data_IF_066518999407
#
_entry.id   IF_066518999407
#
_cell.length_a   1.000
_cell.length_b   1.000
_cell.length_c   1.000
_cell.angle_alpha   90.00
_cell.angle_beta   90.00
_cell.angle_gamma   90.00
#
_symmetry.space_group_name_H-M   'P 1'
#
loop_
_entity.id
_entity.type
_entity.pdbx_description
1 polymer ?
#
# COMPACT_ATOMS: atom_id res chain seq x y z
N UNK A 1 -24.64 -9.00 4.78
CA UNK A 1 -24.09 -9.87 3.84
C UNK A 1 -24.94 -11.28 4.06
N UNK A 2 -24.49 -11.77 5.01
CA UNK A 2 -25.25 -13.06 5.25
C UNK A 2 -26.78 -13.02 5.72
N UNK A 3 -27.40 -11.83 5.83
CA UNK A 3 -29.19 -12.16 5.73
C UNK A 3 -29.33 -11.47 4.57
N UNK A 4 -28.55 -11.36 3.54
CA UNK A 4 -28.69 -10.87 1.92
C UNK A 4 -28.56 -12.08 1.81
N UNK A 5 -27.59 -13.40 1.70
CA UNK A 5 -27.71 -14.51 1.25
C UNK A 5 -28.55 -15.61 1.62
N UNK A 6 -29.48 -15.19 2.51
CA UNK A 6 -30.36 -16.20 3.24
C UNK A 6 -30.28 -16.88 4.21
N UNK A 7 -28.66 -16.59 4.97
CA UNK A 7 -27.87 -17.55 5.83
C UNK A 7 -28.87 -17.07 7.03
N UNK A 8 -29.16 -18.27 7.65
CA UNK A 8 -30.13 -18.38 9.13
C UNK A 8 -29.97 -17.93 9.96
N UNK A 9 -28.40 -18.37 9.73
CA UNK A 9 -27.64 -17.82 11.27
C UNK A 9 -27.36 -16.43 11.58
N UNK A 10 -27.56 -15.92 10.22
CA UNK A 10 -27.21 -13.93 10.91
C UNK A 10 -29.06 -13.60 10.67
N UNK A 11 -30.06 -14.34 10.70
CA UNK A 11 -31.21 -13.89 11.05
C UNK A 11 -31.55 -13.74 13.27
N UNK A 12 -30.53 -14.31 13.46
CA UNK A 12 -30.49 -14.26 14.79
C UNK A 12 -29.62 -13.40 15.37
N UNK A 13 -29.74 -11.91 16.29
CA UNK A 13 -28.49 -11.19 16.75
C UNK A 13 -27.80 -11.77 17.87
N UNK A 14 -28.51 -12.94 18.45
CA UNK A 14 -27.36 -13.14 20.23
C UNK A 14 -26.51 -13.80 19.69
N UNK A 15 -25.95 -14.37 18.92
CA UNK A 15 -24.40 -14.86 18.88
C UNK A 15 -23.61 -13.56 18.13
N UNK A 16 -24.55 -12.79 17.50
CA UNK A 16 -23.65 -11.34 16.85
C UNK A 16 -23.30 -10.65 18.36
N UNK A 17 -24.06 -10.58 19.25
CA UNK A 17 -23.93 -9.79 20.37
C UNK A 17 -22.94 -10.54 21.49
N UNK A 18 -22.88 -12.07 21.43
CA UNK A 18 -22.30 -12.78 22.13
C UNK A 18 -20.92 -12.49 21.67
N UNK A 19 -20.62 -12.16 20.88
CA UNK A 19 -19.26 -12.55 19.32
C UNK A 19 -18.63 -11.03 20.18
N UNK A 20 -19.71 -9.82 20.31
CA UNK A 20 -19.49 -8.25 20.45
C UNK A 20 -19.12 -8.32 21.64
N UNK A 21 -19.73 -8.73 22.31
CA UNK A 21 -19.34 -8.93 23.97
C UNK A 21 -18.29 -9.79 24.54
N UNK A 22 -17.80 -10.60 23.66
CA UNK A 22 -16.41 -11.70 23.97
C UNK A 22 -15.42 -10.90 23.95
N UNK A 23 -15.36 -10.67 22.23
CA UNK A 23 -14.16 -9.27 21.53
C UNK A 23 -14.18 -8.27 22.34
N UNK A 24 -15.18 -7.42 22.83
CA UNK A 24 -15.10 -6.54 23.80
C UNK A 24 -14.55 -6.64 25.16
N UNK A 25 -14.63 -7.43 25.62
CA UNK A 25 -14.03 -7.96 26.96
C UNK A 25 -12.11 -8.35 26.57
N UNK A 26 -12.49 -8.79 25.79
CA UNK A 26 -10.56 -9.53 25.02
C UNK A 26 -10.00 -8.21 25.09
N UNK A 27 -10.78 -7.12 24.02
CA UNK A 27 -9.90 -5.96 23.85
C UNK A 27 -9.83 -5.13 25.45
N UNK A 28 -10.92 -5.04 26.15
CA UNK A 28 -11.16 -4.29 27.24
C UNK A 28 -9.54 -4.34 28.47
N UNK A 29 -9.53 -6.42 28.17
CA UNK A 29 -8.30 -7.05 29.44
C UNK A 29 -7.47 -6.70 28.78
N UNK A 30 -6.66 -6.41 27.31
CA UNK A 30 -5.71 -5.91 26.81
C UNK A 30 -5.27 -4.70 26.90
N UNK A 31 -6.19 -3.54 27.18
CA UNK A 31 -5.90 -2.31 26.95
C UNK A 31 -6.08 -1.90 28.00
N UNK A 32 -6.21 -3.18 29.73
CA UNK A 32 -5.68 -2.87 31.08
C UNK A 32 -4.21 -3.63 31.01
N UNK A 33 -4.24 -4.59 30.48
CA UNK A 33 -2.45 -5.22 30.45
C UNK A 33 -1.76 -4.37 29.74
N UNK A 34 -1.76 -3.78 28.43
CA UNK A 34 -1.21 -2.49 28.14
C UNK A 34 -0.84 -0.84 28.80
N UNK A 35 -1.82 -0.87 29.79
CA UNK A 35 -1.53 0.29 30.49
C UNK A 35 -0.96 0.24 31.38
N UNK A 36 -0.60 -0.85 32.10
CA UNK A 36 -0.15 -1.85 33.28
C UNK A 36 1.34 -1.74 32.77
N UNK A 37 1.76 -2.06 31.92
CA UNK A 37 3.29 -2.30 30.86
C UNK A 37 4.12 -0.58 30.31
N UNK A 38 2.93 0.29 30.78
CA UNK A 38 3.70 1.81 30.79
C UNK A 38 3.77 2.22 29.16
N UNK A 39 4.56 3.08 29.42
CA UNK A 39 5.57 3.34 28.09
C UNK A 39 6.35 2.59 27.43
N UNK A 40 6.80 1.65 27.73
CA UNK A 40 7.62 0.80 26.92
C UNK A 40 6.77 -0.32 26.07
N UNK A 41 5.61 -0.32 26.78
CA UNK A 41 4.62 -1.21 26.29
C UNK A 41 3.90 -0.82 24.69
N UNK A 42 3.67 0.50 24.90
CA UNK A 42 2.89 1.02 23.68
C UNK A 42 3.29 0.62 22.33
N UNK A 43 2.23 0.02 21.81
CA UNK A 43 2.83 -0.16 19.82
C UNK A 43 2.98 1.39 19.14
N UNK A 44 2.55 3.14 20.02
CA UNK A 44 2.65 3.64 19.00
C UNK A 44 4.01 4.15 19.14
N UNK A 45 4.93 3.68 19.76
CA UNK A 45 6.46 4.28 19.74
C UNK A 45 6.68 3.51 18.24
N UNK A 46 6.27 2.41 18.00
CA UNK A 46 6.57 1.52 17.18
C UNK A 46 6.18 2.02 15.62
N UNK A 47 4.58 2.79 16.19
CA UNK A 47 4.38 3.75 14.81
C UNK A 47 5.04 4.91 15.00
N UNK A 48 5.43 5.54 15.74
CA UNK A 48 6.14 6.86 15.60
C UNK A 48 7.37 6.65 14.96
N UNK A 49 8.07 5.29 15.22
CA UNK A 49 9.91 5.28 14.79
C UNK A 49 9.92 4.18 14.03
N UNK A 50 8.86 3.79 12.86
CA UNK A 50 8.84 3.19 12.27
C UNK A 50 9.12 1.26 11.95
N UNK A 51 8.98 0.63 13.61
CA UNK A 51 8.97 -0.48 14.11
C UNK A 51 7.81 -0.71 14.09
N UNK A 52 7.84 -2.21 13.05
CA UNK A 52 6.42 -3.43 12.80
C UNK A 52 6.12 -4.22 14.12
N UNK A 53 6.69 -4.40 15.02
CA UNK A 53 6.63 -4.78 16.51
C UNK A 53 7.35 -4.27 17.55
N UNK A 54 6.59 -4.40 18.85
CA UNK A 54 7.37 -3.88 19.94
C UNK A 54 7.60 -5.39 20.70
N UNK A 55 8.49 -5.77 21.05
CA UNK A 55 9.09 -7.59 21.66
C UNK A 55 8.57 -6.94 22.96
N UNK A 56 8.45 -5.93 23.70
CA UNK A 56 8.18 -5.38 25.25
C UNK A 56 6.59 -5.74 25.54
N UNK A 57 5.77 -5.70 23.66
CA UNK A 57 4.34 -5.51 23.85
C UNK A 57 3.98 -7.14 24.43
N UNK A 58 2.84 -7.10 25.88
CA UNK A 58 1.82 -8.20 25.77
C UNK A 58 1.35 -8.73 24.98
N UNK A 59 1.22 -10.47 25.10
CA UNK A 59 0.95 -11.17 24.03
C UNK A 59 -0.98 -10.70 23.71
N UNK A 60 -1.19 -11.00 22.70
CA UNK A 60 -2.73 -10.50 22.38
C UNK A 60 -4.01 -11.17 23.17
N UNK A 61 -4.55 -10.64 23.96
CA UNK A 61 -5.49 -11.24 24.29
C UNK A 61 -6.73 -11.00 23.45
N UNK A 62 -7.06 -10.49 22.51
CA UNK A 62 -8.31 -10.02 21.52
C UNK A 62 -8.04 -11.66 20.06
N UNK A 63 -6.47 -11.93 19.78
CA UNK A 63 -6.67 -12.61 18.66
C UNK A 63 -6.79 -13.65 18.90
N UNK A 64 -7.05 -14.68 20.05
CA UNK A 64 -7.10 -16.30 20.68
C UNK A 64 -8.77 -16.27 20.34
N UNK A 65 -9.62 -14.51 20.43
CA UNK A 65 -10.94 -15.00 20.69
C UNK A 65 -11.27 -14.50 19.42
N UNK A 66 -10.89 -13.67 18.61
CA UNK A 66 -11.20 -13.64 17.28
C UNK A 66 -11.15 -14.34 16.23
N UNK A 67 -9.99 -15.38 16.32
CA UNK A 67 -9.71 -16.70 15.59
C UNK A 67 -10.93 -17.66 15.79
N UNK A 68 -11.53 -17.78 16.94
CA UNK A 68 -12.31 -18.77 16.84
C UNK A 68 -13.78 -18.65 16.67
N UNK A 69 -14.09 -16.92 16.38
CA UNK A 69 -15.06 -16.52 15.90
C UNK A 69 -15.22 -16.34 14.29
N UNK A 70 -13.62 -16.05 13.46
CA UNK A 70 -13.54 -16.16 12.31
C UNK A 70 -13.81 -17.65 12.15
N UNK A 71 -13.57 -18.86 12.50
CA UNK A 71 -14.02 -20.48 12.34
C UNK A 71 -15.19 -20.53 11.96
N UNK A 72 -16.22 -20.47 13.09
CA UNK A 72 -17.65 -20.24 12.94
C UNK A 72 -18.06 -19.17 11.63
N UNK A 73 -17.46 -18.26 11.95
CA UNK A 73 -17.95 -17.52 10.82
C UNK A 73 -17.82 -18.28 9.29
N UNK A 74 -16.78 -18.60 8.88
CA UNK A 74 -16.19 -19.65 7.63
C UNK A 74 -17.01 -20.46 7.39
N UNK A 75 -17.32 -21.16 8.41
CA UNK A 75 -17.84 -22.50 8.42
C UNK A 75 -19.13 -22.74 8.03
N UNK A 76 -19.91 -20.84 8.59
CA UNK A 76 -21.25 -20.93 8.25
C UNK A 76 -21.06 -20.43 6.63
N UNK A 77 -20.32 -19.48 5.95
CA UNK A 77 -20.28 -19.21 4.96
C UNK A 77 -20.12 -20.50 3.65
N UNK A 78 -19.46 -21.13 4.44
CA UNK A 78 -18.78 -22.32 3.66
C UNK A 78 -19.59 -22.91 2.42
N UNK A 79 -21.05 -23.63 2.76
CA UNK A 79 -21.87 -23.68 2.03
C UNK A 79 -22.58 -22.60 1.00
N UNK A 80 -22.48 -21.39 1.30
CA UNK A 80 -23.03 -20.47 0.46
C UNK A 80 -22.09 -19.79 -0.50
N UNK A 81 -20.84 -19.99 -0.29
CA UNK A 81 -19.59 -19.22 -0.77
C UNK A 81 -18.91 -20.03 -1.85
N UNK A 82 -18.53 -19.63 -3.02
CA UNK A 82 -17.43 -19.92 -4.06
C UNK A 82 -16.80 -19.58 -4.57
N UNK A 83 -15.56 -19.42 -3.46
CA UNK A 83 -14.16 -18.37 -4.04
C UNK A 83 -12.97 -19.26 -4.84
N UNK A 84 -12.70 -19.09 -6.07
CA UNK A 84 -11.29 -19.94 -6.39
C UNK A 84 -10.06 -19.01 -6.98
N UNK A 85 -9.32 -19.62 -6.70
CA UNK A 85 -8.01 -18.86 -6.49
C UNK A 85 -7.38 -19.24 -8.15
N UNK A 86 -6.62 -18.68 -8.40
CA UNK A 86 -4.95 -18.32 -9.37
C UNK A 86 -4.12 -19.69 -9.21
N UNK A 87 -4.57 -20.39 -8.43
CA UNK A 87 -4.55 -22.31 -8.10
C UNK A 87 -5.37 -23.04 -8.20
N UNK A 88 -6.38 -22.63 -8.51
CA UNK A 88 -7.12 -23.05 -8.43
C UNK A 88 -7.32 -24.47 -10.14
N UNK A 89 -8.02 -25.58 -9.21
CA UNK A 89 -7.77 -26.24 -10.88
C UNK A 89 -9.04 -26.31 -11.09
N UNK A 90 -9.10 -26.91 -12.67
CA UNK A 90 -10.09 -27.26 -13.37
C UNK A 90 -10.69 -29.22 -12.80
N UNK A 91 -11.65 -29.47 -13.08
CA UNK A 91 -12.28 -31.09 -13.32
C UNK A 91 -10.97 -32.08 -14.10
N UNK A 92 -9.98 -31.61 -14.47
CA UNK A 92 -9.19 -32.59 -15.15
C UNK A 92 -7.61 -32.39 -14.50
N UNK A 93 -7.76 -31.67 -13.67
CA UNK A 93 -6.36 -30.76 -13.08
C UNK A 93 -5.84 -30.03 -13.39
N UNK A 94 -6.15 -29.23 -14.33
CA UNK A 94 -5.64 -28.43 -14.95
C UNK A 94 -5.88 -27.18 -14.02
N UNK A 95 -4.82 -25.53 -14.11
CA UNK A 95 -4.80 -24.73 -13.67
C UNK A 95 -5.62 -24.11 -14.43
N UNK A 96 -7.01 -23.24 -13.59
CA UNK A 96 -7.90 -22.70 -14.65
C UNK A 96 -7.83 -21.72 -14.95
N UNK A 97 -6.36 -20.97 -14.10
CA UNK A 97 -5.79 -19.56 -14.58
C UNK A 97 -4.55 -19.81 -15.01
N UNK A 98 -4.27 -19.40 -15.99
CA UNK A 98 -3.24 -19.20 -16.35
C UNK A 98 -2.06 -18.39 -16.78
N UNK A 99 -2.61 -17.85 -15.37
CA UNK A 99 -1.63 -16.45 -15.35
C UNK A 99 -0.54 -16.60 -14.84
N UNK A 100 0.60 -16.40 -14.75
CA UNK A 100 2.16 -16.69 -13.88
C UNK A 100 1.92 -15.91 -12.86
N UNK A 101 3.03 -15.74 -12.02
CA UNK A 101 3.31 -15.19 -10.46
C UNK A 101 3.68 -13.47 -11.33
N UNK A 102 2.90 -12.62 -10.26
CA UNK A 102 3.60 -11.23 -10.53
C UNK A 102 4.13 -10.83 -9.64
N UNK A 103 5.44 -10.51 -9.86
CA UNK A 103 6.83 -10.01 -8.98
C UNK A 103 6.61 -8.68 -8.26
N UNK A 104 6.65 -8.43 -7.34
CA UNK A 104 6.71 -7.32 -6.25
C UNK A 104 7.99 -6.78 -5.86
N UNK A 105 8.02 -5.12 -6.05
CA UNK A 105 9.72 -4.59 -5.33
C UNK A 105 8.98 -3.52 -4.94
N UNK A 106 9.42 -3.28 -3.63
CA UNK A 106 9.54 -3.12 -2.48
C UNK A 106 11.16 -1.68 -2.89
N UNK A 107 10.30 -0.63 -3.43
CA UNK A 107 11.31 0.75 -3.16
C UNK A 107 11.44 1.33 -2.26
N UNK A 108 12.38 0.99 -0.92
CA UNK A 108 12.71 1.16 0.54
C UNK A 108 13.53 3.16 0.16
N UNK A 109 12.98 4.04 0.38
CA UNK A 109 13.54 5.34 -0.21
C UNK A 109 13.99 6.16 1.09
N UNK A 110 14.99 6.56 0.94
CA UNK A 110 15.57 7.23 2.32
C UNK A 110 15.51 8.92 1.63
N UNK A 111 14.63 9.16 2.47
CA UNK A 111 13.97 10.71 1.95
C UNK A 111 15.24 11.50 1.94
N UNK A 112 15.41 12.92 1.41
CA UNK A 112 16.23 13.66 1.57
C UNK A 112 16.45 14.22 2.85
N UNK A 113 17.60 15.00 3.46
CA UNK A 113 17.50 15.59 4.64
C UNK A 113 16.51 16.45 4.56
N UNK A 114 16.45 17.82 3.66
CA UNK A 114 15.40 19.01 3.84
C UNK A 114 13.81 18.04 3.86
N UNK A 115 13.49 17.53 3.20
CA UNK A 115 12.32 16.68 3.10
C UNK A 115 11.89 16.22 4.41
N UNK A 116 12.81 15.12 5.45
CA UNK A 116 12.79 15.39 6.66
C UNK A 116 12.40 16.17 7.38
N UNK A 117 13.43 17.20 6.97
CA UNK A 117 13.13 18.59 8.21
C UNK A 117 11.77 19.43 7.87
N UNK A 118 11.64 19.50 6.82
CA UNK A 118 9.69 19.97 6.24
C UNK A 118 9.05 18.88 7.35
N UNK A 119 9.01 17.21 7.09
CA UNK A 119 8.39 16.13 7.71
C UNK A 119 7.67 16.98 9.36
N UNK A 120 8.96 17.23 9.95
CA UNK A 120 9.51 17.30 11.10
C UNK A 120 8.61 18.71 11.51
N UNK A 121 9.05 19.50 10.62
CA UNK A 121 8.51 21.40 10.56
C UNK A 121 6.78 21.08 11.19
N UNK A 122 6.38 20.60 9.79
CA UNK A 122 4.79 19.97 9.60
C UNK A 122 4.34 19.24 11.19
N UNK A 123 4.88 18.70 11.58
CA UNK A 123 4.91 17.59 12.53
C UNK A 123 5.07 18.63 13.97
N UNK A 124 6.05 19.63 13.63
CA UNK A 124 5.79 21.09 15.20
C UNK A 124 5.12 21.96 15.03
N UNK A 125 4.47 22.49 14.02
CA UNK A 125 3.47 23.43 13.52
C UNK A 125 1.94 23.15 13.58
N UNK A 126 1.99 21.48 13.58
CA UNK A 126 0.40 21.06 13.80
C UNK A 126 0.09 21.10 15.20
N UNK A 127 1.12 20.46 15.80
CA UNK A 127 1.45 20.18 17.25
C UNK A 127 1.07 22.10 17.88
N UNK A 128 1.70 22.90 17.60
CA UNK A 128 1.91 24.62 17.78
C UNK A 128 0.37 24.83 17.87
N UNK A 129 -0.37 25.04 16.58
CA UNK A 129 -1.33 25.87 15.71
C UNK A 129 -3.01 25.35 16.89
N UNK A 130 -2.53 23.92 17.67
CA UNK A 130 -3.62 23.50 18.08
C UNK A 130 -3.66 23.73 19.72
N UNK A 131 -3.06 24.01 20.66
CA UNK A 131 -2.94 23.82 22.29
C UNK A 131 -3.90 22.69 22.60
N UNK A 132 -3.67 21.34 22.69
CA UNK A 132 -4.85 20.36 23.98
C UNK A 132 -5.96 20.29 24.04
N UNK A 133 -5.97 22.15 24.41
CA UNK A 133 -7.10 22.17 24.99
C UNK A 133 -8.40 22.25 24.44
N UNK A 134 -8.13 22.05 22.49
CA UNK A 134 -9.73 22.54 21.93
C UNK A 134 -10.55 21.15 21.55
N UNK A 135 -9.59 20.07 21.73
CA UNK A 135 -10.40 19.18 21.43
C UNK A 135 -11.35 18.16 22.51
N UNK A 136 -12.92 18.44 22.43
CA UNK A 136 -13.56 17.79 23.31
C UNK A 136 -13.36 16.44 23.05
N UNK A 137 -12.35 15.56 24.03
CA UNK A 137 -12.17 14.25 24.43
C UNK A 137 -10.41 13.85 24.51
N UNK A 138 -10.23 14.55 24.73
CA UNK A 138 -8.45 14.10 24.81
C UNK A 138 -8.74 14.47 26.32
N UNK A 139 -8.61 12.98 26.58
CA UNK A 139 -7.88 12.69 28.44
C UNK A 139 -6.27 13.13 28.24
N UNK A 140 -6.17 14.66 28.64
CA UNK A 140 -4.98 15.10 29.58
C UNK A 140 -4.46 13.65 29.99
N UNK A 141 -2.84 13.25 29.38
CA UNK A 141 -1.86 12.49 30.44
C UNK A 141 -1.55 13.02 30.84
N UNK A 142 -1.36 14.55 31.77
CA UNK A 142 -0.42 15.39 32.74
C UNK A 142 0.00 14.08 33.35
N UNK A 143 1.33 13.81 33.42
CA UNK A 143 1.95 13.16 34.09
C UNK A 143 2.81 13.90 34.97
N UNK A 144 2.98 14.33 36.25
CA UNK A 144 3.67 15.25 37.08
C UNK A 144 4.06 16.83 36.56
N UNK A 145 3.09 16.86 35.79
CA UNK A 145 2.60 18.81 36.28
C UNK A 145 3.41 19.21 34.64
N UNK A 146 4.10 18.36 33.75
CA UNK A 146 4.85 18.72 32.28
C UNK A 146 3.64 18.83 30.99
N UNK A 147 4.07 19.20 30.35
CA UNK A 147 3.20 18.58 28.83
C UNK A 147 4.02 17.46 28.42
N UNK A 148 3.10 16.12 27.69
CA UNK A 148 4.01 15.03 27.77
C UNK A 148 4.10 15.49 26.23
N UNK A 149 5.13 14.92 25.76
CA UNK A 149 5.57 15.20 24.24
C UNK A 149 4.79 14.32 23.20
N UNK A 150 3.79 13.54 23.80
CA UNK A 150 2.43 12.86 22.76
C UNK A 150 1.25 12.70 23.03
N UNK A 151 1.11 14.06 23.41
CA UNK A 151 -0.50 14.41 23.08
C UNK A 151 -0.89 14.05 22.16
N UNK A 152 -1.85 13.46 22.01
CA UNK A 152 -2.70 13.00 20.77
C UNK A 152 -3.55 14.24 20.49
N UNK A 153 -2.60 14.74 19.11
CA UNK A 153 -3.59 15.92 17.93
C UNK A 153 -4.16 14.92 16.87
N UNK A 154 -5.54 15.04 17.62
CA UNK A 154 -7.12 14.75 16.35
C UNK A 154 -7.19 15.99 15.44
N UNK A 155 -5.91 16.41 14.34
CA UNK A 155 -6.38 16.73 13.34
C UNK A 155 -7.01 15.66 12.19
N UNK A 156 -8.44 15.95 11.57
CA UNK A 156 -8.65 15.23 10.60
C UNK A 156 -7.74 15.30 9.19
N UNK A 157 -6.98 16.06 9.47
CA UNK A 157 -6.41 16.09 7.85
C UNK A 157 -4.68 16.04 8.18
N UNK A 158 -4.39 16.09 9.31
CA UNK A 158 -3.21 15.77 9.51
C UNK A 158 -2.29 14.79 8.80
N UNK A 159 -2.92 13.51 8.61
CA UNK A 159 -2.25 12.75 7.79
C UNK A 159 -2.54 12.74 6.73
N UNK A 160 -3.62 13.33 5.97
CA UNK A 160 -3.43 13.11 4.55
C UNK A 160 -2.62 14.88 4.49
N UNK A 161 -2.24 15.48 4.89
CA UNK A 161 -1.11 16.46 4.48
C UNK A 161 0.27 15.64 4.19
N UNK A 162 0.41 14.86 5.53
CA UNK A 162 1.81 13.73 5.74
C UNK A 162 1.90 13.71 4.65
N UNK A 163 0.90 13.13 3.79
CA UNK A 163 0.87 12.36 3.17
C UNK A 163 1.27 12.76 1.88
N UNK A 164 0.87 13.95 1.78
CA UNK A 164 0.70 14.77 0.65
C UNK A 164 2.40 15.01 0.18
N UNK A 165 2.74 15.96 1.13
CA UNK A 165 4.23 16.14 2.03
C UNK A 165 4.90 15.13 1.46
N UNK A 166 5.05 13.54 1.68
CA UNK A 166 6.04 12.65 1.49
C UNK A 166 6.05 12.83 -0.29
N UNK A 167 4.99 12.95 -1.29
CA UNK A 167 5.52 13.68 -2.22
C UNK A 167 6.50 14.63 -2.62
N UNK A 168 5.69 15.66 -2.20
CA UNK A 168 6.57 17.09 -2.10
C UNK A 168 5.24 18.21 -1.42
N UNK A 169 6.37 18.48 -0.54
CA UNK A 169 5.89 20.06 0.01
C UNK A 169 4.49 20.33 -0.86
N UNK A 170 4.82 21.13 -1.97
CA UNK A 170 3.61 22.14 -2.61
C UNK A 170 2.69 21.32 -3.24
N UNK A 171 2.46 19.91 -2.52
CA UNK A 171 0.80 19.35 -3.23
C UNK A 171 0.27 19.48 -1.75
N UNK A 172 0.76 20.48 -0.63
CA UNK A 172 0.13 20.82 0.17
C UNK A 172 -1.24 21.92 -0.06
N UNK A 173 -2.23 21.31 0.71
CA UNK A 173 -3.36 22.79 0.01
C UNK A 173 -2.61 24.39 0.29
N UNK A 174 -2.96 25.33 -0.58
CA UNK A 174 -2.52 26.34 -0.55
C UNK A 174 -1.09 26.55 -0.88
N UNK A 175 -0.11 25.67 -1.15
CA UNK A 175 1.24 25.97 -1.97
C UNK A 175 0.78 25.83 -3.43
N UNK A 176 1.84 26.12 -3.87
CA UNK A 176 2.05 26.38 -5.60
C UNK A 176 3.24 25.43 -6.15
N UNK A 177 2.74 24.83 -6.87
CA UNK A 177 3.71 23.86 -7.76
C UNK A 177 4.42 24.50 -8.82
N UNK A 178 5.43 24.51 -8.69
CA UNK A 178 6.60 25.38 -10.53
C UNK A 178 7.09 24.36 -10.89
N UNK A 179 7.11 24.20 -12.35
CA UNK A 179 7.46 23.27 -12.60
C UNK A 179 8.69 23.91 -13.13
N UNK A 180 9.96 22.95 -12.87
CA UNK A 180 11.17 23.23 -13.10
C UNK A 180 11.13 23.58 -14.59
N UNK A 181 12.71 24.52 -15.03
CA UNK A 181 13.01 25.14 -15.94
C UNK A 181 13.34 23.95 -16.84
N UNK A 182 14.57 22.78 -16.43
CA UNK A 182 15.27 22.20 -16.99
C UNK A 182 15.49 21.01 -16.21
N UNK A 183 15.84 19.50 -16.18
CA UNK A 183 16.18 18.64 -15.68
C UNK A 183 17.34 18.67 -14.80
N UNK A 184 18.48 19.48 -15.08
CA UNK A 184 19.40 20.11 -14.81
C UNK A 184 19.22 20.98 -13.17
N UNK A 185 18.17 21.86 -13.64
CA UNK A 185 17.56 22.89 -12.81
C UNK A 185 17.50 21.86 -11.52
N UNK A 186 16.05 20.75 -11.91
CA UNK A 186 15.51 19.74 -10.94
C UNK A 186 16.22 19.20 -10.23
N UNK A 187 17.77 18.87 -10.51
CA UNK A 187 18.40 17.80 -10.24
C UNK A 187 19.93 18.94 -8.85
N UNK A 188 19.96 20.25 -9.64
CA UNK A 188 20.35 21.11 -8.30
C UNK A 188 19.66 21.71 -7.82
N UNK A 189 18.06 21.31 -8.04
CA UNK A 189 17.49 22.05 -6.81
C UNK A 189 17.43 21.64 -4.88
N UNK A 190 17.50 22.32 -4.24
CA UNK A 190 17.43 22.22 -2.84
C UNK A 190 15.81 21.42 -2.23
N UNK A 191 15.03 21.72 -3.57
CA UNK A 191 13.70 21.04 -3.50
C UNK A 191 12.94 19.71 -3.99
N UNK A 192 14.39 19.20 -4.61
CA UNK A 192 13.92 17.85 -5.15
C UNK A 192 13.53 16.90 -4.27
N UNK A 193 12.63 15.86 -4.88
CA UNK A 193 11.79 14.50 -3.97
C UNK A 193 12.91 13.63 -4.80
N UNK A 194 13.08 12.35 -3.91
CA UNK A 194 13.45 11.43 -3.41
C UNK A 194 12.24 10.72 -4.52
N UNK A 195 11.24 10.51 -4.41
CA UNK A 195 9.93 10.26 -5.02
C UNK A 195 9.53 10.15 -6.12
N UNK A 196 9.74 11.67 -6.93
CA UNK A 196 9.76 11.69 -8.04
C UNK A 196 11.06 11.37 -8.90
N UNK A 197 12.00 11.59 -8.68
CA UNK A 197 13.28 10.54 -9.10
C UNK A 197 13.29 9.26 -8.90
N UNK A 198 12.74 8.81 -8.41
CA UNK A 198 12.81 7.26 -8.09
C UNK A 198 11.80 6.85 -9.48
N UNK A 199 10.30 7.39 -9.57
CA UNK A 199 9.71 6.97 -10.27
C UNK A 199 10.00 7.39 -11.86
N UNK A 200 10.46 8.34 -12.16
CA UNK A 200 11.10 8.66 -13.24
C UNK A 200 12.04 8.00 -13.79
N UNK A 201 12.72 7.52 -12.83
CA UNK A 201 13.68 6.52 -13.02
C UNK A 201 13.33 4.75 -13.63
N UNK A 202 12.53 4.50 -12.27
CA UNK A 202 11.58 3.30 -13.18
C UNK A 202 10.94 3.32 -13.95
N UNK A 203 9.85 4.00 -14.33
CA UNK A 203 9.20 4.43 -15.15
C UNK A 203 10.27 4.43 -16.79
N UNK A 204 11.42 5.70 -16.61
CA UNK A 204 12.18 5.54 -17.67
C UNK A 204 13.03 4.06 -18.19
N UNK A 205 13.35 3.55 -17.67
CA UNK A 205 14.13 2.24 -17.43
C UNK A 205 13.31 1.10 -18.63
N UNK A 206 12.29 1.18 -17.71
CA UNK A 206 10.93 0.38 -18.78
C UNK A 206 10.60 0.40 -19.84
N UNK A 207 10.61 2.15 -20.46
CA UNK A 207 10.14 2.81 -21.64
C UNK A 207 11.97 2.31 -22.53
N UNK A 208 12.88 2.62 -21.66
CA UNK A 208 14.25 2.54 -23.02
C UNK A 208 14.16 1.03 -23.81
N UNK A 209 13.32 -0.14 -23.04
CA UNK A 209 13.83 -1.66 -23.44
C UNK A 209 12.61 -2.13 -22.74
N UNK A 210 11.86 -2.87 -23.53
CA UNK A 210 10.70 -4.27 -22.81
C UNK A 210 11.37 -5.05 -22.47
N UNK A 211 10.99 -5.60 -21.54
CA UNK A 211 10.96 -6.79 -20.74
C UNK A 211 12.47 -6.91 -19.97
N UNK A 212 13.09 -5.66 -19.68
CA UNK A 212 14.31 -5.15 -19.17
C UNK A 212 13.69 -5.71 -17.47
N UNK A 213 15.65 -6.51 -16.85
CA UNK A 213 15.41 -6.99 -15.63
C UNK A 213 14.85 -5.85 -14.54
N UNK A 214 14.10 -6.19 -13.15
CA UNK A 214 13.07 -5.57 -12.15
C UNK A 214 14.54 -5.02 -11.92
N UNK A 215 13.58 -3.83 -11.09
CA UNK A 215 14.86 -2.40 -10.69
C UNK A 215 14.37 -2.58 -8.90
N UNK A 216 16.03 -2.76 -8.18
CA UNK A 216 15.90 -2.85 -6.97
C UNK A 216 16.22 -1.45 -6.29
N UNK A 217 16.42 -1.35 -4.88
CA UNK A 217 17.11 0.27 -4.51
C UNK A 217 18.46 0.00 -4.56
N UNK A 218 19.59 1.09 -4.63
CA UNK A 218 20.81 0.74 -4.39
C UNK A 218 21.21 1.51 -3.08
N UNK A 219 22.49 0.87 -2.98
CA UNK A 219 22.83 0.96 -1.47
C UNK A 219 22.90 2.43 -0.58
N UNK A 220 22.21 3.64 -1.69
CA UNK A 220 22.04 5.04 -1.16
C UNK A 220 20.60 4.63 -0.97
N UNK A 221 19.99 4.26 -0.74
CA UNK A 221 18.64 4.08 -0.70
C UNK A 221 17.74 5.51 -1.31
N UNK A 222 18.22 5.78 -2.44
CA UNK A 222 18.10 6.92 -3.19
C UNK A 222 18.30 6.84 -4.91
N UNK A 223 18.98 6.05 -5.47
CA UNK A 223 18.73 5.75 -6.60
C UNK A 223 18.47 3.87 -6.69
N UNK A 224 18.13 3.71 -8.13
CA UNK A 224 17.96 2.50 -8.17
C UNK A 224 18.90 1.63 -9.68
N UNK A 225 19.10 0.60 -9.03
CA UNK A 225 19.91 -0.43 -9.69
C UNK A 225 18.83 -1.58 -10.32
N UNK A 226 19.96 -2.30 -11.44
CA UNK A 226 18.83 -3.44 -11.91
C UNK A 226 19.43 -4.66 -11.70
N UNK A 227 18.32 -5.96 -11.03
CA UNK A 227 18.55 -6.92 -10.43
C UNK A 227 19.25 -7.84 -11.73
N UNK A 228 20.54 -7.91 -11.98
CA UNK A 228 20.98 -8.39 -12.65
C UNK A 228 20.87 -9.79 -12.50
N UNK A 229 21.16 -11.19 -13.52
CA UNK A 229 20.41 -12.14 -13.80
C UNK A 229 18.97 -12.45 -12.89
N UNK A 230 18.04 -12.00 -13.21
CA UNK A 230 16.99 -12.28 -12.80
C UNK A 230 16.14 -13.27 -13.67
N UNK A 231 15.36 -14.35 -13.57
CA UNK A 231 14.64 -15.13 -14.05
C UNK A 231 14.23 -14.17 -15.36
N UNK A 232 14.73 -15.12 -16.71
CA UNK A 232 14.23 -14.82 -17.88
C UNK A 232 12.86 -14.19 -17.78
N UNK A 233 12.60 -13.15 -18.09
CA UNK A 233 11.03 -12.11 -18.05
C UNK A 233 10.62 -13.02 -19.51
N UNK A 234 9.93 -13.36 -19.98
CA UNK A 234 8.93 -13.67 -21.34
C UNK A 234 9.36 -12.61 -22.46
N UNK A 235 10.20 -13.05 -23.54
CA UNK A 235 9.99 -12.26 -24.58
C UNK A 235 9.40 -11.61 -25.01
N UNK A 236 9.58 -10.35 -25.36
CA UNK A 236 8.75 -9.46 -25.70
C UNK A 236 7.79 -9.83 -26.61
N UNK A 237 6.50 -10.05 -26.28
CA UNK A 237 5.42 -9.99 -27.31
C UNK A 237 4.75 -8.96 -28.20
N UNK A 238 5.08 -7.76 -26.85
CA UNK A 238 4.33 -6.56 -27.07
C UNK A 238 5.06 -5.71 -26.25
N UNK A 239 5.04 -4.38 -26.71
CA UNK A 239 5.51 -3.34 -25.41
C UNK A 239 4.99 -3.35 -24.83
N UNK A 240 5.92 -2.73 -23.45
CA UNK A 240 5.58 -2.25 -21.72
C UNK A 240 5.17 -1.49 -22.22
N UNK A 241 3.91 -1.37 -21.28
CA UNK A 241 2.91 -0.35 -21.20
C UNK A 241 3.09 -0.07 -19.71
N UNK A 242 2.82 0.94 -18.58
CA UNK A 242 3.24 1.29 -17.13
C UNK A 242 2.15 1.84 -16.98
N UNK A 243 1.74 1.56 -15.55
CA UNK A 243 0.54 2.38 -14.78
C UNK A 243 1.53 2.41 -13.81
N UNK A 244 0.83 3.96 -13.65
CA UNK A 244 1.11 4.73 -12.33
C UNK A 244 0.17 4.99 -11.72
N UNK A 245 0.21 4.47 -10.40
CA UNK A 245 -1.28 5.07 -9.25
C UNK A 245 -0.39 6.03 -8.47
N UNK A 246 -0.98 6.97 -8.54
CA UNK A 246 -1.31 8.21 -7.52
C UNK A 246 -2.06 8.62 -6.64
N UNK A 247 -2.76 8.04 -5.04
CA UNK A 247 -3.70 8.37 -4.62
C UNK A 247 -4.34 9.51 -4.67
N UNK A 248 -3.48 10.81 -4.45
CA UNK A 248 -3.62 12.22 -4.84
C UNK A 248 -3.49 12.96 -6.58
N UNK A 249 -4.21 13.15 -7.20
CA UNK A 249 -4.89 13.70 -8.19
C UNK A 249 -4.32 15.03 -8.40
N UNK A 250 -4.07 15.88 -7.00
CA UNK A 250 -3.71 17.23 -6.68
C UNK A 250 -1.92 17.41 -7.32
N UNK A 251 -1.65 16.14 -7.44
CA UNK A 251 -0.25 15.38 -7.15
C UNK A 251 0.01 15.28 -8.71
N UNK A 252 -1.08 15.01 -9.38
CA UNK A 252 -0.35 14.16 -11.42
C UNK A 252 0.26 15.54 -11.98
N UNK A 253 0.08 16.31 -11.64
CA UNK A 253 0.51 17.77 -12.56
C UNK A 253 2.20 17.83 -12.18
N UNK A 254 2.60 17.21 -10.67
CA UNK A 254 3.92 17.40 -10.62
C UNK A 254 4.70 16.47 -10.87
N UNK A 255 4.07 15.58 -11.32
CA UNK A 255 4.70 13.88 -11.71
C UNK A 255 4.57 13.83 -13.70
N UNK A 256 3.81 14.57 -14.17
CA UNK A 256 3.47 14.93 -15.35
C UNK A 256 4.72 15.56 -15.68
N UNK A 257 5.54 16.72 -15.02
CA UNK A 257 6.30 18.18 -15.27
C UNK A 257 7.51 17.14 -15.12
N UNK A 258 7.73 16.33 -14.01
CA UNK A 258 9.31 15.98 -14.02
C UNK A 258 9.28 14.44 -15.10
N UNK A 259 8.21 13.98 -15.19
CA UNK A 259 8.02 13.06 -16.38
C UNK A 259 7.87 14.38 -17.95
N UNK A 260 7.77 14.76 -18.08
CA UNK A 260 7.96 15.68 -19.16
C UNK A 260 9.91 15.92 -19.24
N UNK A 261 10.32 16.29 -18.16
CA UNK A 261 11.89 16.94 -18.19
C UNK A 261 12.59 15.69 -18.50
N UNK A 262 12.06 14.56 -18.54
CA UNK A 262 12.92 13.20 -19.09
C UNK A 262 12.42 12.60 -20.15
N UNK A 263 11.47 13.80 -21.23
CA UNK A 263 11.20 13.19 -22.08
C UNK A 263 10.23 12.31 -21.81
N UNK A 264 9.47 12.22 -21.09
CA UNK A 264 8.12 10.57 -20.56
C UNK A 264 6.92 11.44 -21.16
N UNK A 265 6.11 10.98 -22.41
CA UNK A 265 4.76 12.22 -21.99
C UNK A 265 3.84 10.20 -20.99
N UNK A 266 2.70 10.96 -20.42
CA UNK A 266 1.83 10.32 -19.89
C UNK A 266 0.69 11.07 -20.15
N UNK A 267 -0.50 9.53 -19.81
CA UNK A 267 -1.87 9.97 -20.07
C UNK A 267 -2.40 10.36 -18.45
N UNK A 268 -3.60 10.71 -18.29
CA UNK A 268 -3.75 10.77 -16.89
C UNK A 268 -5.39 10.25 -17.12
N UNK A 269 -5.75 9.72 -16.03
CA UNK A 269 -7.35 9.12 -15.44
C UNK A 269 -7.30 9.48 -14.00
N UNK A 270 -8.53 10.73 -14.13
CA UNK A 270 -8.87 10.66 -12.63
C UNK A 270 -10.27 11.17 -12.60
N UNK A 271 -10.99 11.56 -11.11
CA UNK A 271 -12.62 11.79 -11.62
C UNK A 271 -12.95 13.25 -12.01
N UNK A 272 -12.36 13.57 -12.63
CA UNK A 272 -12.83 15.21 -13.00
C UNK A 272 -12.65 14.99 -14.46
N UNK A 273 -12.50 14.00 -15.22
CA UNK A 273 -12.25 13.43 -16.80
C UNK A 273 -13.88 12.95 -17.09
N UNK A 274 -14.04 13.48 -18.24
CA UNK A 274 -15.41 12.99 -18.26
C UNK A 274 -15.54 11.81 -19.09
N UNK A 275 -16.55 11.30 -18.98
CA UNK A 275 -16.97 9.35 -19.32
C UNK A 275 -16.06 9.55 -20.93
N UNK A 276 -16.93 9.80 -21.65
CA UNK A 276 -16.56 9.86 -23.36
C UNK A 276 -14.53 10.31 -23.26
N UNK A 277 -14.17 10.99 -22.52
CA UNK A 277 -12.90 11.24 -22.71
C UNK A 277 -12.25 10.26 -21.92
N UNK A 278 -12.71 9.40 -20.89
CA UNK A 278 -12.16 8.31 -20.64
C UNK A 278 -11.96 7.32 -21.23
N UNK A 279 -12.84 7.23 -22.01
CA UNK A 279 -12.77 5.71 -22.94
C UNK A 279 -11.60 6.19 -23.71
N UNK A 280 -11.48 7.60 -24.60
CA UNK A 280 -10.63 7.91 -25.59
C UNK A 280 -9.13 7.95 -25.14
N UNK A 281 -8.81 8.03 -23.54
CA UNK A 281 -7.81 8.20 -22.71
C UNK A 281 -7.53 6.34 -22.90
N UNK A 282 -8.00 5.80 -22.47
CA UNK A 282 -8.10 4.51 -22.18
C UNK A 282 -7.78 3.14 -23.95
N UNK A 283 -8.53 3.84 -24.69
CA UNK A 283 -7.97 3.08 -25.89
C UNK A 283 -6.92 3.71 -26.61
N UNK A 284 -6.51 4.82 -26.50
CA UNK A 284 -4.71 5.29 -26.78
C UNK A 284 -4.24 4.45 -25.97
N UNK A 285 -4.05 4.94 -24.61
CA UNK A 285 -3.35 3.60 -24.06
C UNK A 285 -3.05 2.19 -24.15
N UNK A 286 -4.06 1.52 -24.72
CA UNK A 286 -4.48 0.42 -24.85
C UNK A 286 -3.50 0.03 -26.40
N UNK A 287 -3.97 0.71 -27.37
CA UNK A 287 -3.25 1.19 -28.52
C UNK A 287 -2.09 1.82 -29.02
N UNK A 288 -1.23 2.43 -27.98
CA UNK A 288 -0.11 3.13 -27.87
C UNK A 288 1.04 1.67 -28.38
N UNK A 289 1.69 2.36 -28.82
CA UNK A 289 3.53 1.34 -29.10
C UNK A 289 4.50 1.73 -29.29
N UNK A 290 5.69 1.74 -29.36
CA UNK A 290 7.19 2.26 -29.10
C UNK A 290 6.95 3.77 -29.61
N UNK A 291 6.10 3.63 -31.24
CA UNK A 291 6.16 5.23 -31.82
C UNK A 291 5.00 6.24 -31.80
N UNK A 292 4.11 5.37 -31.21
CA UNK A 292 2.91 6.41 -31.25
C UNK A 292 1.99 6.02 -29.98
N UNK A 293 1.54 6.87 -29.67
CA UNK A 293 0.85 7.59 -27.97
C UNK A 293 1.79 6.77 -27.09
N UNK A 294 1.35 7.18 -25.91
CA UNK A 294 1.48 6.90 -24.75
C UNK A 294 1.88 5.82 -24.19
N UNK A 295 2.56 4.95 -23.87
CA UNK A 295 2.47 3.57 -23.20
C UNK A 295 2.77 4.19 -21.69
N UNK A 296 2.42 5.12 -20.92
CA UNK A 296 2.44 5.28 -19.51
C UNK A 296 1.11 6.28 -19.25
N UNK A 297 0.17 5.15 -18.38
CA UNK A 297 -0.91 5.95 -17.20
C UNK A 297 -1.03 5.90 -16.04
N UNK A 298 -0.84 7.67 -16.07
CA UNK A 298 -1.05 8.12 -14.56
C UNK A 298 -2.52 7.75 -13.93
N UNK A 299 -2.89 7.15 -12.98
CA UNK A 299 -4.36 6.98 -12.63
C UNK A 299 -4.67 7.30 -11.14
N UNK A 300 -5.95 7.69 -10.51
CA UNK A 300 -5.86 7.96 -9.24
C UNK A 300 -7.27 6.82 -8.74
N UNK A 301 -7.37 7.03 -7.39
CA UNK A 301 -8.60 5.93 -7.25
C UNK A 301 -10.05 6.02 -7.28
N UNK A 302 -9.94 7.18 -8.15
CA UNK A 302 -11.56 7.06 -9.34
C UNK A 302 -11.60 5.65 -10.64
N UNK A 303 -10.37 5.43 -10.49
CA UNK A 303 -9.94 4.22 -11.54
C UNK A 303 -10.16 3.44 -10.60
N UNK A 304 -10.85 3.06 -9.43
CA UNK A 304 -10.61 1.08 -8.74
C UNK A 304 -12.19 0.75 -9.65
N UNK A 305 -13.03 1.42 -10.27
CA UNK A 305 -14.36 1.25 -11.12
C UNK A 305 -14.42 0.17 -12.09
N UNK A 306 -13.79 -1.29 -11.83
CA UNK A 306 -14.04 -1.91 -12.65
C UNK A 306 -12.94 -2.19 -14.41
N UNK A 307 -12.15 -0.77 -14.13
CA UNK A 307 -11.09 -1.03 -15.61
C UNK A 307 -10.47 -2.17 -15.52
N UNK A 308 -10.46 -2.28 -16.89
CA UNK A 308 -9.58 -3.69 -17.79
C UNK A 308 -8.18 -2.90 -18.40
N UNK A 309 -7.02 -3.57 -17.42
CA UNK A 309 -6.23 -2.52 -18.02
C UNK A 309 -4.91 -3.98 -18.04
N UNK A 310 -5.29 -5.13 -18.21
CA UNK A 310 -4.65 -6.44 -18.49
C UNK A 310 -3.54 -5.83 -19.78
N UNK A 311 -3.44 -5.07 -20.63
CA UNK A 311 -2.40 -4.94 -21.45
C UNK A 311 -0.98 -4.07 -20.72
N UNK A 312 -0.89 -3.60 -19.89
CA UNK A 312 -0.36 -3.07 -18.88
C UNK A 312 0.60 -4.19 -17.78
N UNK A 313 1.79 -4.28 -17.83
CA UNK A 313 2.34 -5.42 -17.35
C UNK A 313 3.30 -4.34 -16.04
N UNK A 314 3.25 -3.55 -15.97
CA UNK A 314 3.85 -2.60 -15.10
C UNK A 314 3.39 -1.79 -14.15
N UNK A 315 3.34 -1.91 -12.85
CA UNK A 315 2.60 -1.07 -12.21
C UNK A 315 3.19 -0.62 -11.39
N UNK A 316 3.73 1.10 -10.84
CA UNK A 316 4.19 1.88 -9.75
C UNK A 316 3.28 2.65 -8.87
N UNK A 317 2.99 1.90 -7.63
CA UNK A 317 2.30 2.52 -6.71
C UNK A 317 3.17 3.57 -5.86
N UNK A 318 3.00 4.61 -6.38
CA UNK A 318 3.70 6.38 -5.80
C UNK A 318 3.18 6.15 -4.08
N UNK A 319 2.02 6.28 -3.88
CA UNK A 319 1.04 6.53 -2.45
C UNK A 319 0.40 5.08 -1.94
N UNK A 320 1.30 4.86 -0.64
CA UNK A 320 0.48 3.67 -0.20
C UNK A 320 -1.14 3.27 0.21
N UNK A 321 -1.36 2.47 -0.23
CA UNK A 321 -2.78 2.61 0.01
C UNK A 321 -3.22 2.22 1.47
N UNK A 322 -4.27 2.48 1.90
CA UNK A 322 -5.18 2.44 3.21
C UNK A 322 -5.27 1.11 3.40
N UNK A 323 -5.86 0.38 2.89
CA UNK A 323 -6.58 -1.22 2.27
C UNK A 323 -6.13 -2.26 1.68
N UNK A 324 -5.58 -3.25 2.06
CA UNK A 324 -4.74 -4.68 1.54
C UNK A 324 -6.19 -4.82 0.41
N UNK A 325 -7.10 -4.65 0.55
CA UNK A 325 -8.42 -5.09 -0.33
C UNK A 325 -8.23 -3.75 -1.46
N UNK A 326 -8.23 -2.45 -1.54
CA UNK A 326 -8.11 -1.84 -2.44
C UNK A 326 -6.88 -1.81 -3.32
N UNK A 327 -5.54 -2.36 -2.22
CA UNK A 327 -4.81 -2.71 -3.05
C UNK A 327 -5.03 -3.88 -4.30
N UNK A 328 -5.11 -5.04 -3.38
CA UNK A 328 -5.45 -6.13 -4.38
C UNK A 328 -6.24 -5.89 -5.54
N UNK A 329 -7.21 -5.11 -5.46
CA UNK A 329 -8.16 -4.68 -6.52
C UNK A 329 -7.32 -4.12 -7.91
N UNK A 330 -6.32 -2.26 -6.70
CA UNK A 330 -5.40 -2.38 -8.22
C UNK A 330 -4.47 -3.07 -8.43
N UNK A 331 -3.68 -3.77 -7.74
CA UNK A 331 -3.06 -5.04 -8.79
C UNK A 331 -3.71 -5.71 -9.86
N UNK A 332 -5.01 -6.30 -9.45
CA UNK A 332 -6.29 -6.93 -10.08
C UNK A 332 -6.34 -5.97 -11.56
N UNK A 333 -6.18 -5.02 -11.63
CA UNK A 333 -6.38 -4.25 -12.92
C UNK A 333 -5.48 -4.14 -13.52
N UNK A 334 -4.27 -5.14 -13.73
CA UNK A 334 -3.50 -5.63 -14.40
C UNK A 334 -3.33 -7.00 -14.53
N UNK A 335 -3.08 -7.55 -13.13
CA UNK A 335 -2.94 -8.82 -13.18
C UNK A 335 -4.15 -9.63 -13.63
N UNK A 336 -4.58 -10.01 -14.69
CA UNK A 336 -5.75 -10.77 -14.83
C UNK A 336 -5.59 -10.66 -15.71
N UNK A 337 -6.80 -11.93 -16.49
CA UNK A 337 -6.88 -12.49 -17.70
C UNK A 337 -7.22 -11.01 -18.84
N UNK A 338 -6.69 -11.37 -20.16
CA UNK A 338 -5.89 -11.76 -21.02
C UNK A 338 -4.46 -11.69 -20.75
N UNK A 339 -3.76 -11.19 -19.67
CA UNK A 339 -2.73 -11.17 -19.26
C UNK A 339 -1.52 -11.71 -19.67
N UNK A 340 -0.57 -11.80 -20.75
CA UNK A 340 0.48 -12.60 -21.27
C UNK A 340 2.00 -12.53 -21.25
N UNK A 341 2.35 -11.42 -19.96
CA UNK A 341 3.32 -10.85 -19.65
C UNK A 341 3.53 -11.27 -18.27
N UNK A 342 4.49 -11.22 -17.52
CA UNK A 342 4.98 -11.24 -15.96
C UNK A 342 4.96 -9.70 -15.93
N UNK A 343 3.94 -9.76 -14.99
CA UNK A 343 3.67 -8.06 -14.12
C UNK A 343 4.31 -8.05 -13.13
N UNK A 344 4.82 -6.71 -12.53
CA UNK A 344 5.90 -6.45 -11.74
C UNK A 344 5.14 -4.82 -11.41
N UNK A 345 4.84 -5.13 -10.08
CA UNK A 345 4.18 -4.07 -9.02
C UNK A 345 5.58 -4.05 -8.40
N UNK A 346 5.93 -1.90 -8.43
CA UNK A 346 6.83 -1.47 -7.72
C UNK A 346 6.15 -0.82 -6.19
N UNK A 347 6.73 -0.67 -5.24
CA UNK A 347 5.78 0.63 -4.63
C UNK A 347 6.90 1.18 -3.79
N UNK A 348 6.84 2.49 -4.13
CA UNK A 348 7.79 3.48 -3.44
C UNK A 348 7.77 3.89 -1.93
N UNK A 349 8.08 3.63 -0.76
CA UNK A 349 8.11 3.33 0.32
C UNK A 349 8.62 4.60 1.14
N UNK A 350 9.12 5.94 1.24
CA UNK A 350 9.44 6.48 2.17
C UNK A 350 10.02 5.81 3.60
N UNK A 351 11.10 5.79 3.53
CA UNK A 351 11.96 5.08 4.89
C UNK A 351 11.73 5.98 6.48
N UNK A 352 11.65 5.49 7.54
CA UNK A 352 11.40 6.98 8.97
C UNK A 352 10.46 7.77 8.41
N UNK A 353 8.91 7.20 7.39
CA UNK A 353 7.70 8.32 7.44
C UNK A 353 6.55 7.26 7.50
N UNK A 354 5.41 7.47 8.06
CA UNK A 354 4.18 6.62 8.24
C UNK A 354 3.94 5.81 7.03
N UNK A 355 4.10 5.71 5.97
CA UNK A 355 4.04 5.34 4.54
C UNK A 355 4.96 3.62 5.22
N UNK A 356 5.67 3.30 6.15
CA UNK A 356 6.31 2.31 6.43
C UNK A 356 5.20 1.19 7.67
N UNK A 357 4.52 2.56 8.13
CA UNK A 357 3.25 2.06 9.36
C UNK A 357 2.27 1.48 8.07
N UNK A 358 1.94 2.49 7.01
CA UNK A 358 0.61 1.85 6.50
C UNK A 358 1.29 1.05 6.13
N UNK A 359 2.18 0.86 5.37
CA UNK A 359 2.24 -0.91 4.21
C UNK A 359 2.42 -2.00 5.56
N UNK A 360 2.64 -1.72 6.67
CA UNK A 360 2.52 -3.06 7.47
C UNK A 360 1.17 -2.64 7.78
N UNK A 361 0.70 -2.29 8.73
CA UNK A 361 -1.05 -2.38 8.72
C UNK A 361 -1.86 -2.68 7.24
N UNK A 362 -1.71 -2.45 6.37
CA UNK A 362 -2.07 -3.16 5.18
C UNK A 362 -1.95 -4.31 4.89
N UNK A 363 -0.93 -5.20 4.80
CA UNK A 363 -0.08 -6.19 4.88
C UNK A 363 -0.58 -6.83 6.00
N UNK A 364 -1.22 -6.36 7.60
CA UNK A 364 -1.52 -7.58 8.53
C UNK A 364 -3.24 -6.72 7.94
N UNK A 365 -3.53 -6.36 8.22
CA UNK A 365 -4.94 -7.02 7.34
C UNK A 365 -4.88 -7.57 6.30
N UNK A 366 -4.41 -7.44 5.48
CA UNK A 366 -4.12 -8.50 4.20
C UNK A 366 -4.28 -9.94 4.53
N UNK A 367 -3.23 -9.95 5.29
CA UNK A 367 -2.98 -11.10 6.51
C UNK A 367 -4.38 -11.93 7.01
N UNK A 368 -4.60 -11.10 7.76
CA UNK A 368 -6.08 -11.39 8.30
C UNK A 368 -7.27 -11.49 7.31
N UNK A 369 -7.21 -11.16 6.27
CA UNK A 369 -8.33 -11.63 5.03
C UNK A 369 -7.92 -12.81 4.31
N UNK A 370 -6.47 -12.52 4.30
CA UNK A 370 -6.08 -13.80 3.95
C UNK A 370 -6.09 -15.49 4.95
N UNK A 371 -6.36 -15.16 6.01
CA UNK A 371 -6.15 -16.03 6.66
C UNK A 371 -7.92 -16.27 6.82
N UNK A 372 -8.60 -15.51 6.64
CA UNK A 372 -10.16 -16.19 6.57
C UNK A 372 -10.53 -16.44 5.93
N UNK A 373 -9.89 -16.03 4.74
CA UNK A 373 -10.22 -16.59 2.82
C UNK A 373 -10.05 -17.97 2.65
N UNK A 374 -8.94 -18.32 2.86
CA UNK A 374 -7.83 -18.59 3.12
C UNK A 374 -7.97 -20.27 3.75
N UNK A 375 -6.84 -21.15 3.77
CA UNK A 375 -6.72 -22.36 4.29
C UNK A 375 -6.83 -22.43 5.99
N UNK A 376 -7.19 -23.58 6.54
CA UNK A 376 -6.52 -23.62 7.98
C UNK A 376 -5.02 -23.34 8.12
N UNK A 377 -4.29 -24.04 7.00
CA UNK A 377 -2.95 -23.95 7.55
C UNK A 377 -2.45 -22.35 7.49
N UNK A 378 -3.05 -21.24 6.53
CA UNK A 378 -2.77 -20.17 6.55
C UNK A 378 -3.40 -19.45 7.99
N UNK A 379 -4.27 -19.54 8.51
CA UNK A 379 -4.71 -19.16 9.73
C UNK A 379 -3.52 -19.14 11.16
N UNK A 380 -3.31 -21.16 10.67
CA UNK A 380 -1.89 -21.84 11.43
C UNK A 380 -0.67 -20.22 11.25
N UNK A 381 -0.25 -20.46 10.60
CA UNK A 381 0.91 -19.73 9.83
C UNK A 381 1.03 -18.45 10.68
N UNK A 382 -0.95 -17.37 10.44
CA UNK A 382 -1.04 -16.45 11.28
C UNK A 382 -0.36 -16.38 12.78
N UNK A 383 -0.69 -17.42 13.53
CA UNK A 383 -0.90 -18.39 14.85
C UNK A 383 0.42 -17.85 14.89
N UNK A 384 1.13 -18.72 14.39
CA UNK A 384 2.79 -18.58 14.64
C UNK A 384 3.55 -17.19 14.50
N UNK A 385 3.24 -16.31 13.26
CA UNK A 385 3.97 -15.34 13.22
C UNK A 385 3.41 -14.05 13.99
N UNK A 386 2.75 -14.62 15.12
CA UNK A 386 1.94 -13.09 16.26
C UNK A 386 2.66 -13.47 17.54
N UNK A 387 3.43 -14.92 17.66
CA UNK A 387 3.69 -15.15 18.85
C UNK A 387 5.47 -14.48 19.02
N UNK A 388 5.87 -14.60 20.41
CA UNK A 388 7.07 -13.85 20.75
C UNK A 388 8.38 -14.45 20.32
N UNK A 389 8.38 -14.68 19.26
CA UNK A 389 9.98 -15.50 19.10
C UNK A 389 10.98 -15.03 17.36
N UNK A 390 11.75 -14.54 17.76
CA UNK A 390 13.22 -14.07 16.91
C UNK A 390 12.43 -13.88 15.50
N UNK A 391 12.78 -12.58 15.06
CA UNK A 391 12.99 -12.28 13.74
C UNK A 391 14.35 -12.83 12.79
N UNK A 392 12.95 -13.26 11.98
CA UNK A 392 13.48 -13.81 10.90
C UNK A 392 12.42 -14.27 9.78
N UNK A 393 12.09 -13.26 8.76
CA UNK A 393 10.48 -13.72 7.79
C UNK A 393 10.68 -13.30 7.06
N UNK A 394 11.42 -12.12 6.33
CA UNK A 394 11.47 -11.00 5.56
C UNK A 394 12.74 -11.48 4.20
N UNK A 395 12.85 -12.64 3.95
CA UNK A 395 13.78 -13.23 3.04
C UNK A 395 13.10 -14.44 2.51
N UNK A 396 11.93 -15.12 2.62
CA UNK A 396 11.66 -16.02 1.88
C UNK A 396 10.39 -16.47 1.24
N UNK A 397 10.51 -15.46 -0.04
CA UNK A 397 9.43 -16.44 -1.42
C UNK A 397 10.49 -16.80 -2.42
N UNK A 398 11.50 -16.80 -2.76
CA UNK A 398 12.41 -17.80 -3.24
C UNK A 398 12.59 -18.91 -3.02
N UNK A 399 11.94 -19.66 -3.74
CA UNK A 399 12.52 -21.47 -4.08
C UNK A 399 11.57 -22.15 -3.12
N UNK A 400 10.40 -22.51 -3.46
CA UNK A 400 10.19 -23.81 -4.00
C UNK A 400 9.75 -24.41 -5.35
N UNK A 401 11.00 -24.46 -5.77
CA UNK A 401 10.84 -25.11 -6.96
C UNK A 401 12.05 -26.65 -6.35
N UNK A 402 11.23 -27.76 -6.78
CA UNK A 402 11.93 -29.14 -6.14
C UNK A 402 11.39 -30.00 -5.42
N UNK A 403 10.36 -30.65 -6.48
CA UNK A 403 10.53 -32.18 -6.54
C UNK A 403 9.54 -32.79 -6.99
#
# INVERSE_FOLDING_TARGET
MGQLLGISRFDNYEESREMNRELNSAQRKERKAQKSAGPKGSSLRAVMVGSAKNPDAPASLYTPVMLEWMKKMRETFAPYVIRRTIDSLDHNGDRISGLGPYLTHNLELQMYDWEHDHLRKLSRDIVEEQPLAAISGASLAVLDGHPHPYAYVHHQNFYIEFRRSMLHPRMLPGHTWEKPASLDAWKASDEKSVKLDVLAEVVQHHLEKDSRDPLIMDDDHQTVKSLENADPTDPPTTPDKIVVYSAFPSSNQAILDIFALHGITALELNGSIPVNRRNQVLDEFRTSTRDKGSRVLILSNVGTVGLNLACANIMVIVDTLWSAQDDEQLRGRIYRFPQSKTVHIYRLIALGTPDVFLNTISFDKGQMHQAFVGSYEEIRKYIVSTRPAMCSYVSRQHVQSGR
#
